data_IF_928134970133
#
_entry.id   IF_928134970133
#
_cell.length_a   1.000
_cell.length_b   1.000
_cell.length_c   1.000
_cell.angle_alpha   90.00
_cell.angle_beta   90.00
_cell.angle_gamma   90.00
#
_symmetry.space_group_name_H-M   'P 1'
#
loop_
_entity.id
_entity.type
_entity.pdbx_description
1 polymer ?
#
# COMPACT_ATOMS: atom_id res chain seq x y z
N UNK A 1 -27.58 -77.57 7.03
CA UNK A 1 -28.39 -75.68 7.35
C UNK A 1 -27.27 -74.82 7.60
N UNK A 2 -25.81 -73.83 7.12
CA UNK A 2 -25.00 -73.58 7.59
C UNK A 2 -25.82 -72.31 8.33
N UNK A 3 -25.56 -71.79 9.27
CA UNK A 3 -26.14 -70.54 9.36
C UNK A 3 -24.43 -69.19 9.47
N UNK A 4 -24.45 -68.35 8.24
CA UNK A 4 -23.38 -67.20 8.16
C UNK A 4 -24.01 -66.39 9.13
N UNK A 5 -23.00 -65.94 10.02
CA UNK A 5 -23.09 -64.62 10.91
C UNK A 5 -22.79 -63.48 10.15
N UNK A 6 -23.19 -62.51 9.89
CA UNK A 6 -22.99 -61.75 9.53
C UNK A 6 -22.24 -60.57 10.65
N UNK A 7 -21.06 -60.56 11.03
CA UNK A 7 -20.25 -59.61 11.81
C UNK A 7 -20.26 -58.64 11.17
N UNK A 8 -20.98 -56.94 11.75
CA UNK A 8 -21.09 -55.86 11.64
C UNK A 8 -19.73 -55.12 12.02
N UNK A 9 -19.06 -55.19 11.07
CA UNK A 9 -17.88 -54.23 11.08
C UNK A 9 -18.12 -52.46 11.11
N UNK A 10 -18.32 -51.65 12.81
CA UNK A 10 -18.11 -50.50 13.00
C UNK A 10 -17.04 -50.12 12.32
N UNK A 11 -17.08 -49.27 11.32
CA UNK A 11 -15.97 -48.31 11.26
C UNK A 11 -15.88 -47.34 11.65
N UNK A 12 -14.93 -47.11 12.79
CA UNK A 12 -14.81 -46.03 13.12
C UNK A 12 -13.93 -45.09 12.58
N UNK A 13 -15.27 -44.10 12.14
CA UNK A 13 -14.71 -43.03 11.21
C UNK A 13 -13.66 -41.94 12.36
N UNK A 14 -12.28 -41.89 12.57
CA UNK A 14 -11.70 -41.02 13.13
C UNK A 14 -11.84 -39.94 12.08
N UNK A 15 -12.51 -38.74 12.98
CA UNK A 15 -12.66 -37.57 12.66
C UNK A 15 -10.92 -36.99 13.24
N UNK A 16 -10.19 -37.11 12.03
CA UNK A 16 -9.17 -35.40 11.98
C UNK A 16 -10.00 -34.28 12.44
N UNK A 17 -10.16 -34.12 13.38
CA UNK A 17 -10.23 -32.89 13.94
C UNK A 17 -9.13 -31.80 14.08
N UNK A 18 -8.68 -31.22 12.19
CA UNK A 18 -7.85 -30.42 12.40
C UNK A 18 -7.84 -29.34 13.39
N UNK A 19 -6.88 -29.40 14.31
CA UNK A 19 -6.65 -28.39 15.58
C UNK A 19 -7.03 -26.99 14.83
N UNK A 20 -8.31 -26.34 15.58
CA UNK A 20 -8.58 -25.18 14.48
C UNK A 20 -7.87 -24.24 15.38
N UNK A 21 -7.09 -24.48 16.06
CA UNK A 21 -6.52 -23.45 17.16
C UNK A 21 -5.28 -22.41 16.58
N UNK A 22 -4.63 -22.64 15.71
CA UNK A 22 -3.80 -21.40 14.31
C UNK A 22 -4.23 -21.03 13.64
N UNK A 23 -5.24 -19.76 13.97
CA UNK A 23 -5.38 -18.70 12.91
C UNK A 23 -4.07 -18.59 11.86
N UNK A 24 -3.94 -18.08 10.61
CA UNK A 24 -2.36 -17.25 9.82
C UNK A 24 -2.11 -16.26 11.28
N UNK A 25 -0.75 -15.30 11.29
CA UNK A 25 -0.86 -14.15 11.59
C UNK A 25 -1.46 -13.10 10.86
N UNK A 26 -2.05 -12.25 12.03
CA UNK A 26 -2.74 -11.26 11.24
C UNK A 26 -4.55 -11.90 11.00
N UNK A 27 -4.89 -12.86 11.29
CA UNK A 27 -6.51 -13.38 11.68
C UNK A 27 -6.96 -13.73 12.45
N UNK A 28 -8.04 -13.97 12.70
CA UNK A 28 -8.86 -14.84 13.92
C UNK A 28 -10.32 -15.40 13.53
N UNK A 29 -10.48 -15.35 14.63
CA UNK A 29 -12.48 -15.62 14.21
C UNK A 29 -12.43 -17.41 14.50
N UNK A 30 -13.35 -18.21 14.02
CA UNK A 30 -13.87 -19.24 13.68
C UNK A 30 -13.43 -20.12 12.36
N UNK A 31 -13.48 -19.15 11.62
CA UNK A 31 -13.18 -19.59 9.93
C UNK A 31 -11.91 -18.76 9.69
N UNK A 32 -11.15 -18.16 10.72
CA UNK A 32 -9.80 -17.42 10.66
C UNK A 32 -10.04 -16.38 9.26
N UNK A 33 -10.98 -16.10 9.15
CA UNK A 33 -12.00 -14.79 8.11
C UNK A 33 -11.65 -13.44 8.83
N UNK A 34 -11.21 -12.84 9.98
CA UNK A 34 -11.44 -12.09 10.22
C UNK A 34 -10.22 -11.58 10.55
N UNK A 35 -9.94 -10.56 9.94
CA UNK A 35 -8.51 -9.38 9.99
C UNK A 35 -8.24 -8.84 11.35
N UNK A 36 -7.33 -9.14 12.33
CA UNK A 36 -6.76 -8.66 13.47
C UNK A 36 -6.23 -6.83 12.52
N UNK A 37 -6.36 -5.98 13.19
CA UNK A 37 -5.68 -4.79 13.08
C UNK A 37 -4.26 -4.72 13.27
N UNK A 38 -3.47 -4.51 12.63
CA UNK A 38 -2.04 -4.26 12.89
C UNK A 38 -1.66 -3.38 13.44
N UNK A 39 -0.54 -3.85 14.38
CA UNK A 39 -0.34 -2.90 15.53
C UNK A 39 0.72 -1.37 14.83
N UNK A 40 1.33 -1.97 13.74
CA UNK A 40 1.63 -0.19 13.02
C UNK A 40 2.17 -1.26 11.61
N UNK A 41 2.36 -0.43 10.47
CA UNK A 41 2.56 -0.51 8.73
C UNK A 41 4.20 0.28 8.79
N UNK A 42 4.80 -0.75 8.29
CA UNK A 42 6.11 -0.20 7.79
C UNK A 42 6.19 -0.07 6.23
N UNK A 43 6.52 1.79 6.32
CA UNK A 43 6.57 1.77 4.69
C UNK A 43 7.59 1.98 4.28
N UNK A 44 8.15 0.92 3.07
CA UNK A 44 9.52 0.47 2.23
C UNK A 44 10.09 1.43 1.26
N UNK A 45 8.82 1.83 0.39
CA UNK A 45 9.20 2.18 -0.49
C UNK A 45 7.71 2.67 -0.97
N UNK A 46 7.88 3.95 -1.75
CA UNK A 46 7.04 4.37 -2.79
C UNK A 46 7.74 4.47 -4.44
N UNK A 47 7.27 3.85 -5.25
CA UNK A 47 7.49 3.49 -6.62
C UNK A 47 6.60 4.36 -7.12
N UNK A 48 6.74 5.49 -8.43
CA UNK A 48 6.01 6.44 -9.62
C UNK A 48 6.53 5.54 -10.66
N UNK A 49 5.60 5.38 -11.74
CA UNK A 49 5.48 4.74 -13.33
C UNK A 49 5.06 4.94 -14.12
N UNK A 50 4.01 6.31 -13.64
CA UNK A 50 3.05 7.08 -14.44
C UNK A 50 2.97 8.31 -13.59
N UNK A 51 3.34 9.26 -14.60
CA UNK A 51 3.17 10.88 -14.08
C UNK A 51 2.83 11.55 -14.95
N UNK A 52 2.30 13.37 -15.13
CA UNK A 52 1.82 13.97 -15.58
C UNK A 52 2.92 14.65 -16.16
N UNK A 53 3.52 14.74 -17.75
CA UNK A 53 4.29 15.22 -18.16
C UNK A 53 4.54 16.92 -18.42
N UNK A 54 3.00 17.33 -18.19
CA UNK A 54 2.78 19.07 -18.50
C UNK A 54 1.99 19.30 -17.26
N UNK A 55 1.60 20.59 -16.59
CA UNK A 55 0.33 21.19 -16.50
C UNK A 55 -0.65 20.98 -16.84
N UNK A 56 -1.81 21.65 -16.40
CA UNK A 56 -2.72 21.44 -17.14
C UNK A 56 -3.38 22.39 -17.89
N UNK A 57 -2.55 23.25 -18.32
CA UNK A 57 -2.24 24.46 -19.47
C UNK A 57 -1.95 24.20 -20.22
N UNK A 58 -1.13 22.91 -20.45
CA UNK A 58 -0.29 22.34 -21.06
C UNK A 58 1.47 23.09 -21.43
N UNK A 59 1.83 23.67 -20.17
CA UNK A 59 3.37 24.24 -20.03
C UNK A 59 3.93 23.08 -19.11
N UNK A 60 5.09 23.38 -19.79
CA UNK A 60 6.14 22.40 -19.13
C UNK A 60 6.03 22.08 -17.45
N UNK A 61 6.44 21.13 -16.70
CA UNK A 61 6.80 22.00 -15.13
C UNK A 61 8.20 23.02 -15.17
N UNK A 62 8.67 22.27 -15.59
CA UNK A 62 10.31 23.47 -15.54
C UNK A 62 10.33 24.12 -17.14
N UNK A 63 11.27 25.13 -16.75
CA UNK A 63 11.04 26.16 -18.50
C UNK A 63 12.00 25.52 -18.97
N UNK A 64 12.93 24.20 -19.33
CA UNK A 64 14.05 24.06 -20.15
C UNK A 64 14.35 22.18 -19.26
N UNK A 65 13.99 22.06 -18.29
CA UNK A 65 13.67 20.42 -18.07
C UNK A 65 12.86 19.51 -17.80
N UNK A 66 12.90 18.36 -17.10
CA UNK A 66 11.95 17.69 -16.74
C UNK A 66 11.91 18.14 -15.33
N UNK A 67 10.38 17.45 -14.57
CA UNK A 67 10.13 18.10 -13.04
C UNK A 67 11.18 17.77 -12.29
N UNK A 68 11.11 18.05 -11.01
CA UNK A 68 11.97 18.04 -9.90
C UNK A 68 11.58 17.41 -8.82
N UNK A 69 10.41 16.16 -8.77
CA UNK A 69 9.80 15.19 -8.12
C UNK A 69 10.29 14.87 -6.46
N UNK A 70 9.49 15.05 -5.99
CA UNK A 70 8.50 14.49 -4.22
C UNK A 70 7.62 14.26 -3.73
N UNK A 71 7.35 13.78 -2.80
CA UNK A 71 6.18 13.64 -2.26
C UNK A 71 6.30 14.18 -0.82
N UNK A 72 4.81 13.82 -0.38
CA UNK A 72 4.76 14.36 0.76
C UNK A 72 3.59 13.44 1.65
N UNK A 73 3.83 12.71 2.38
CA UNK A 73 2.86 11.32 3.23
C UNK A 73 2.07 12.33 4.32
N UNK A 74 1.00 12.88 4.30
CA UNK A 74 -0.08 13.40 5.44
C UNK A 74 -1.37 12.38 6.15
N UNK A 75 -1.47 12.46 7.24
CA UNK A 75 -2.46 12.03 8.21
C UNK A 75 -3.23 13.11 8.77
N UNK A 76 -4.41 13.24 8.55
CA UNK A 76 -5.64 14.30 8.59
C UNK A 76 -5.02 15.50 8.52
N UNK A 77 -4.94 15.69 7.54
CA UNK A 77 -4.15 17.32 7.39
C UNK A 77 -2.88 17.94 7.65
N UNK A 78 -1.94 16.14 8.51
CA UNK A 78 -0.56 16.33 9.33
C UNK A 78 0.42 15.80 8.27
N UNK A 79 1.34 16.57 8.25
CA UNK A 79 2.74 15.87 7.29
C UNK A 79 3.47 15.10 8.30
N UNK A 80 3.90 13.90 7.57
CA UNK A 80 4.41 12.94 8.61
C UNK A 80 5.33 12.38 7.72
N UNK A 81 5.93 12.57 6.61
CA UNK A 81 7.13 12.31 5.78
C UNK A 81 6.90 12.84 4.60
N UNK A 82 8.12 13.14 4.47
CA UNK A 82 8.67 13.96 3.31
C UNK A 82 9.77 13.31 2.62
N UNK A 83 9.68 12.82 1.48
CA UNK A 83 10.72 12.71 0.53
C UNK A 83 11.93 13.41 0.35
N UNK A 84 13.22 12.23 -0.39
CA UNK A 84 14.35 13.52 -0.93
C UNK A 84 13.40 13.64 -2.38
N UNK A 85 14.27 14.89 -3.22
CA UNK A 85 13.66 14.78 -4.22
C UNK A 85 14.66 14.38 -5.39
N UNK A 86 13.98 13.40 -6.58
CA UNK A 86 14.39 13.28 -7.66
C UNK A 86 14.45 14.41 -9.10
N UNK A 87 15.67 15.01 -9.30
CA UNK A 87 15.78 15.69 -10.13
C UNK A 87 15.68 15.50 -11.69
N UNK A 88 15.56 16.30 -12.65
CA UNK A 88 15.19 16.27 -14.07
C UNK A 88 14.47 15.47 -14.43
N UNK A 89 13.50 14.93 -14.15
CA UNK A 89 13.15 13.26 -14.33
C UNK A 89 12.46 13.40 -15.54
N UNK A 90 12.15 12.12 -16.33
CA UNK A 90 11.75 12.09 -17.37
C UNK A 90 10.08 11.27 -17.49
N UNK A 91 9.21 11.55 -18.25
CA UNK A 91 8.10 11.11 -17.79
C UNK A 91 8.17 9.24 -18.08
N UNK A 92 9.08 8.86 -18.69
CA UNK A 92 9.23 7.56 -19.21
C UNK A 92 10.14 7.02 -17.99
N UNK A 93 10.64 7.59 -16.81
CA UNK A 93 11.53 6.96 -16.29
C UNK A 93 10.65 6.30 -14.63
N UNK A 94 11.18 5.37 -14.38
CA UNK A 94 10.38 4.72 -12.77
C UNK A 94 10.92 5.52 -12.01
N UNK A 95 10.38 6.01 -11.06
CA UNK A 95 10.96 6.71 -9.67
C UNK A 95 10.72 6.00 -8.65
N UNK A 96 11.38 5.64 -7.93
CA UNK A 96 11.67 4.88 -7.33
C UNK A 96 12.48 5.72 -5.61
N UNK A 97 11.22 5.49 -4.94
CA UNK A 97 12.02 6.91 -3.53
C UNK A 97 12.16 5.43 -2.16
N UNK A 98 13.26 5.91 -1.86
CA UNK A 98 13.23 4.85 -0.76
C UNK A 98 14.42 5.66 0.83
N UNK A 99 14.75 6.76 0.17
CA UNK A 99 15.57 7.90 1.27
C UNK A 99 14.41 8.34 2.25
N UNK A 100 15.13 7.95 3.77
CA UNK A 100 13.89 7.98 4.98
C UNK A 100 13.45 6.75 5.81
N UNK A 101 13.27 5.93 4.06
CA UNK A 101 12.66 4.35 4.79
C UNK A 101 13.97 3.32 5.24
N UNK A 102 12.74 2.66 6.10
CA UNK A 102 11.73 2.31 6.38
C UNK A 102 11.04 3.38 7.52
N UNK A 103 10.13 3.56 7.33
CA UNK A 103 9.29 4.62 8.32
C UNK A 103 8.33 4.08 8.39
N UNK A 104 8.46 4.21 10.07
CA UNK A 104 6.71 3.33 10.87
C UNK A 104 5.46 4.02 11.11
N UNK A 105 4.62 3.68 10.92
CA UNK A 105 3.10 4.43 10.92
C UNK A 105 2.58 3.56 11.75
N UNK A 106 2.09 4.12 12.74
CA UNK A 106 1.28 3.71 14.19
C UNK A 106 -0.11 3.35 14.00
N UNK A 107 -0.82 4.28 13.47
CA UNK A 107 -2.16 4.69 13.32
C UNK A 107 -2.72 4.15 12.02
N UNK A 108 -2.93 2.63 11.97
CA UNK A 108 -2.91 2.05 10.88
C UNK A 108 -4.44 1.74 10.29
N UNK A 109 -5.42 2.80 10.69
CA UNK A 109 -6.86 2.70 10.41
C UNK A 109 -7.08 4.00 10.22
N UNK A 110 -6.13 4.96 10.04
CA UNK A 110 -6.35 6.61 9.60
C UNK A 110 -6.37 6.55 7.91
N UNK A 111 -6.87 7.19 6.95
CA UNK A 111 -6.72 7.43 5.97
C UNK A 111 -5.64 8.54 5.68
N UNK A 112 -4.85 8.31 4.63
CA UNK A 112 -3.87 8.39 4.65
C UNK A 112 -4.09 9.46 2.96
N UNK A 113 -3.13 10.31 3.14
CA UNK A 113 -2.80 11.57 1.50
C UNK A 113 -1.64 11.20 1.03
N UNK A 114 -0.83 11.11 0.08
CA UNK A 114 0.31 11.31 -0.43
C UNK A 114 -0.06 12.47 -1.63
N UNK A 115 0.80 12.93 -1.56
CA UNK A 115 0.91 14.77 -2.56
C UNK A 115 2.20 14.26 -3.12
N UNK A 116 2.11 14.50 -4.41
CA UNK A 116 3.66 14.74 -5.18
C UNK A 116 4.12 16.04 -6.10
N UNK A 117 4.83 16.66 -5.68
CA UNK A 117 5.61 18.14 -6.01
C UNK A 117 6.73 17.94 -6.61
N UNK A 118 6.72 19.17 -8.06
CA UNK A 118 7.54 19.56 -8.56
C UNK A 118 8.55 20.54 -7.55
N UNK A 119 10.04 20.59 -7.97
CA UNK A 119 10.67 21.59 -6.91
C UNK A 119 11.37 22.78 -7.77
N UNK A 120 10.53 23.95 -7.27
CA UNK A 120 11.09 24.90 -8.46
C UNK A 120 12.43 25.94 -7.43
N UNK A 121 13.19 25.49 -6.95
CA UNK A 121 14.08 26.09 -6.03
C UNK A 121 13.22 27.14 -4.71
N UNK A 122 14.62 27.61 -4.39
CA UNK A 122 14.70 28.50 -2.98
C UNK A 122 13.72 29.37 -2.96
N UNK A 123 13.52 30.30 -4.62
CA UNK A 123 12.69 31.61 -4.47
C UNK A 123 11.45 31.81 -5.27
N UNK A 124 10.75 30.18 -5.75
CA UNK A 124 9.43 30.05 -6.45
C UNK A 124 9.29 29.04 -5.22
N UNK A 125 7.69 28.91 -5.36
CA UNK A 125 7.20 27.64 -4.77
C UNK A 125 6.77 26.62 -5.55
N UNK A 126 6.85 25.58 -4.59
CA UNK A 126 6.54 24.11 -5.55
C UNK A 126 5.15 24.13 -5.81
N UNK A 127 5.05 23.60 -7.20
CA UNK A 127 3.79 23.39 -7.49
C UNK A 127 3.05 22.05 -7.27
N UNK A 128 2.14 21.44 -6.86
CA UNK A 128 1.42 20.70 -7.07
C UNK A 128 1.09 19.84 -8.24
N UNK A 129 1.79 18.64 -8.06
CA UNK A 129 1.35 17.64 -9.30
C UNK A 129 0.24 16.82 -9.25
N UNK A 130 -0.24 16.41 -7.78
CA UNK A 130 -1.35 15.50 -7.91
C UNK A 130 -1.24 15.00 -6.46
N UNK A 131 -2.20 14.93 -6.04
CA UNK A 131 -2.84 14.66 -4.17
C UNK A 131 -3.85 13.22 -4.62
N UNK A 132 -3.69 12.36 -3.34
CA UNK A 132 -4.52 11.14 -3.57
C UNK A 132 -4.46 10.71 -2.07
N UNK A 133 -6.00 10.23 -1.92
CA UNK A 133 -6.44 9.73 -0.45
C UNK A 133 -6.38 8.17 -0.70
N UNK A 134 -5.94 7.30 0.48
CA UNK A 134 -5.65 5.97 0.23
C UNK A 134 -5.61 5.10 2.12
N UNK A 135 -5.78 3.98 2.09
CA UNK A 135 -6.28 3.15 3.07
C UNK A 135 -4.95 2.53 2.87
N UNK A 136 -3.78 2.47 4.22
CA UNK A 136 -2.73 1.31 4.00
C UNK A 136 -2.95 0.21 4.55
N UNK A 137 -4.63 0.33 5.61
CA UNK A 137 -4.67 -1.22 5.60
C UNK A 137 -6.61 -0.69 6.03
N UNK A 138 -7.15 -1.71 5.41
CA UNK A 138 -8.78 -2.00 5.72
C UNK A 138 -8.94 -3.19 6.40
N UNK A 139 -9.47 -3.32 6.83
CA UNK A 139 -10.52 -4.76 7.53
C UNK A 139 -10.68 -5.92 6.40
N UNK A 140 -10.66 -5.28 4.90
CA UNK A 140 -10.84 -5.97 3.59
C UNK A 140 -9.79 -6.30 2.71
N UNK A 141 -8.50 -5.42 2.86
CA UNK A 141 -7.68 -5.72 1.56
C UNK A 141 -6.87 -6.63 2.25
N UNK A 142 -6.71 -7.57 2.76
CA UNK A 142 -6.05 -8.71 3.35
C UNK A 142 -4.38 -8.71 3.31
N UNK A 143 -4.40 -7.45 3.94
CA UNK A 143 -2.52 -6.99 3.95
C UNK A 143 -1.74 -7.25 2.56
N UNK A 144 -1.95 -6.56 1.68
CA UNK A 144 -1.17 -5.89 0.48
C UNK A 144 0.09 -5.85 0.46
N UNK A 145 1.11 -6.60 0.69
CA UNK A 145 2.76 -5.85 0.44
C UNK A 145 2.92 -4.17 -0.14
N UNK A 146 1.99 -4.33 -1.31
CA UNK A 146 1.91 -3.35 -2.37
C UNK A 146 0.51 -3.18 -1.83
N UNK A 147 0.38 -1.33 -2.46
CA UNK A 147 -0.87 -0.78 -2.48
C UNK A 147 -0.70 -0.19 -4.05
N UNK A 148 -1.34 -0.09 -4.76
CA UNK A 148 -1.72 -0.20 -6.29
C UNK A 148 -2.50 1.14 -6.37
N UNK A 149 -2.20 2.80 -6.64
CA UNK A 149 -2.93 3.47 -6.81
C UNK A 149 -3.17 4.27 -8.66
N UNK A 150 -3.59 3.56 -9.05
CA UNK A 150 -3.60 3.53 -10.53
C UNK A 150 -4.96 4.63 -10.99
N UNK A 151 -4.49 5.72 -11.66
CA UNK A 151 -4.65 6.71 -12.37
C UNK A 151 -5.88 7.32 -11.76
N UNK A 152 -5.87 7.39 -10.48
CA UNK A 152 -6.55 8.01 -9.49
C UNK A 152 -7.68 9.43 -9.86
N UNK A 153 -8.58 9.25 -10.17
CA UNK A 153 -9.72 9.78 -10.47
C UNK A 153 -9.15 10.70 -11.76
N UNK A 154 -8.87 10.51 -12.66
CA UNK A 154 -8.62 9.92 -14.39
C UNK A 154 -7.04 10.88 -14.50
N UNK A 155 -6.13 11.06 -13.45
CA UNK A 155 -4.73 11.48 -13.22
C UNK A 155 -4.08 10.75 -14.02
N UNK A 156 -2.83 11.21 -14.50
CA UNK A 156 -1.46 10.19 -14.90
C UNK A 156 -0.77 9.61 -13.97
N UNK A 157 -1.06 9.75 -12.96
CA UNK A 157 -0.12 9.05 -11.92
C UNK A 157 -0.49 7.76 -11.65
N UNK A 158 0.66 6.21 -11.60
CA UNK A 158 0.58 5.56 -11.51
C UNK A 158 1.94 4.95 -10.48
N UNK A 159 1.22 4.58 -9.57
CA UNK A 159 1.76 4.75 -7.93
C UNK A 159 1.60 3.32 -7.09
N UNK A 160 3.20 2.73 -6.55
CA UNK A 160 3.28 1.32 -6.20
C UNK A 160 3.86 1.57 -4.20
N UNK A 161 2.85 1.26 -3.49
CA UNK A 161 3.49 1.62 -2.41
C UNK A 161 3.05 0.60 -1.34
N UNK A 162 5.01 0.30 -1.40
CA UNK A 162 5.64 -1.25 -0.40
C UNK A 162 5.44 -0.91 0.92
N UNK A 163 4.92 -2.15 1.64
CA UNK A 163 4.68 -1.93 3.01
C UNK A 163 4.88 -3.12 3.82
N UNK A 164 4.76 -2.83 4.74
CA UNK A 164 4.54 -4.54 5.91
C UNK A 164 3.90 -4.30 7.10
N UNK A 165 2.99 -4.99 7.51
CA UNK A 165 2.40 -5.11 8.77
C UNK A 165 2.70 -5.64 9.96
N UNK A 166 2.79 -4.89 10.97
CA UNK A 166 3.52 -5.51 11.89
C UNK A 166 2.19 -5.93 13.29
N UNK A 167 1.79 -6.94 13.40
CA UNK A 167 1.19 -7.61 14.46
C UNK A 167 1.63 -7.99 16.00
#
# INVERSE_FOLDING_TARGET
MKKIGLVCACITIILFACNKDDCPQGYTGSDCDIQIAPASITLNSVDVTDFPDAKSDGSGWDDSNGPDIYFKLYRNDSEIFTSDTKSDVLVTTDLIFTDGMPFNIANVDDDYTISFFDEDGLLDANDEMGSFVFDMYSSLNSFPDVIHIENPGGSEFDINIHVDYNF
#
